data_IF_217694350058
#
_entry.id   IF_217694350058
#
_cell.length_a   1.000
_cell.length_b   1.000
_cell.length_c   1.000
_cell.angle_alpha   90.00
_cell.angle_beta   90.00
_cell.angle_gamma   90.00
#
_symmetry.space_group_name_H-M   'P 1'
#
loop_
_entity.id
_entity.type
_entity.pdbx_description
1 polymer ?
#
# COMPACT_ATOMS: atom_id res chain seq x y z
N UNK A 1 30.32 -6.67 -7.16
CA UNK A 1 29.83 -5.67 -6.45
C UNK A 1 27.96 -5.89 -6.93
N UNK A 2 27.08 -6.37 -6.17
CA UNK A 2 26.34 -6.49 -6.12
C UNK A 2 25.33 -4.93 -6.02
N UNK A 3 25.10 -4.35 -6.99
CA UNK A 3 24.31 -2.99 -7.05
C UNK A 3 22.94 -2.54 -6.82
N UNK A 4 22.84 -2.81 -5.02
CA UNK A 4 21.90 -2.25 -4.57
C UNK A 4 21.23 -1.19 -4.52
N UNK A 5 20.15 -0.60 -5.08
CA UNK A 5 19.92 0.59 -4.88
C UNK A 5 19.12 0.45 -3.59
N UNK A 6 19.95 1.44 -2.58
CA UNK A 6 19.44 1.22 -1.33
C UNK A 6 18.09 2.46 -1.13
N UNK A 7 16.80 1.91 -0.48
CA UNK A 7 15.96 3.02 -0.03
C UNK A 7 15.28 3.60 -0.95
N UNK A 8 13.75 2.89 -1.47
CA UNK A 8 12.53 3.50 -1.94
C UNK A 8 12.54 3.88 -0.28
N UNK A 9 12.27 4.78 0.36
CA UNK A 9 11.75 5.40 1.88
C UNK A 9 10.17 5.21 0.86
N UNK A 10 9.53 4.36 1.34
CA UNK A 10 7.70 4.52 0.45
C UNK A 10 7.23 5.79 1.89
N UNK A 11 7.36 5.71 2.76
CA UNK A 11 7.12 6.26 4.00
C UNK A 11 6.97 7.63 3.87
N UNK A 12 7.59 8.56 3.04
CA UNK A 12 7.73 9.91 3.12
C UNK A 12 6.80 10.38 1.68
N UNK A 13 6.12 9.48 1.05
CA UNK A 13 5.35 9.01 -0.11
C UNK A 13 4.01 9.21 0.11
N UNK A 14 3.76 8.39 0.37
CA UNK A 14 2.43 7.48 1.34
C UNK A 14 2.03 8.76 1.69
N UNK A 15 2.53 9.80 2.22
CA UNK A 15 1.73 10.55 3.25
C UNK A 15 0.45 11.39 2.48
N UNK A 16 0.26 11.49 1.51
CA UNK A 16 -0.90 12.14 0.70
C UNK A 16 -2.19 12.28 1.41
N UNK A 17 -1.99 10.79 1.25
CA UNK A 17 -3.65 9.85 1.55
C UNK A 17 -3.41 9.92 2.89
N UNK A 18 -2.92 9.01 3.74
CA UNK A 18 -2.84 9.27 5.38
C UNK A 18 -3.18 10.27 5.68
N UNK A 19 -2.70 11.75 5.57
CA UNK A 19 -3.05 13.14 6.31
C UNK A 19 -4.28 13.24 6.02
N UNK A 20 -5.61 12.92 4.60
CA UNK A 20 -6.34 12.60 4.48
C UNK A 20 -7.07 11.50 5.00
N UNK A 21 -6.31 10.35 5.42
CA UNK A 21 -7.69 9.53 6.01
C UNK A 21 -7.88 9.63 7.34
N UNK A 22 -6.83 9.88 8.21
CA UNK A 22 -6.26 10.12 9.58
C UNK A 22 -5.78 10.66 10.21
N UNK A 23 -6.58 11.06 11.29
CA UNK A 23 -5.90 12.28 12.37
C UNK A 23 -5.04 11.74 13.15
N UNK A 24 -3.63 11.43 12.06
CA UNK A 24 -2.58 11.44 13.68
C UNK A 24 -2.05 13.13 14.19
N UNK A 25 -2.15 13.03 15.50
CA UNK A 25 -1.26 13.90 16.34
C UNK A 25 0.15 14.13 16.47
N UNK A 26 1.07 14.86 15.87
CA UNK A 26 2.24 14.81 15.30
C UNK A 26 2.42 15.60 16.69
N UNK A 27 2.80 15.22 17.92
CA UNK A 27 2.93 16.18 19.11
C UNK A 27 4.57 15.40 18.92
N UNK A 28 5.61 16.53 19.07
CA UNK A 28 6.97 16.42 19.66
C UNK A 28 7.95 15.77 18.93
N UNK A 29 8.71 16.00 17.61
CA UNK A 29 9.92 16.54 17.09
C UNK A 29 10.24 17.56 16.33
N UNK A 30 11.45 18.23 15.76
CA UNK A 30 11.24 19.09 15.41
C UNK A 30 11.76 18.84 13.52
N UNK A 31 11.12 17.85 13.35
CA UNK A 31 10.42 17.50 11.46
C UNK A 31 9.23 17.33 11.56
N UNK A 32 8.78 18.59 10.99
CA UNK A 32 7.06 19.32 10.92
C UNK A 32 6.38 19.77 12.16
N UNK A 33 7.27 21.00 12.90
CA UNK A 33 6.19 21.83 13.31
C UNK A 33 5.11 22.37 12.71
N UNK A 34 4.33 21.78 12.95
CA UNK A 34 3.00 22.92 12.27
C UNK A 34 1.77 23.47 13.29
N UNK A 35 2.94 24.56 13.50
CA UNK A 35 2.02 25.80 13.91
C UNK A 35 1.06 27.11 12.85
N UNK A 36 -0.26 26.59 12.77
CA UNK A 36 -1.25 27.18 11.92
C UNK A 36 -1.80 27.95 12.66
N UNK A 37 -1.52 29.67 13.30
CA UNK A 37 -2.90 30.32 13.46
C UNK A 37 -4.33 30.44 12.98
N UNK A 38 -4.58 29.24 12.69
CA UNK A 38 -5.94 28.94 11.97
C UNK A 38 -6.71 27.50 12.29
N UNK A 39 -7.65 27.77 13.31
CA UNK A 39 -7.95 27.05 13.85
C UNK A 39 -9.18 25.92 13.15
N UNK A 40 -8.89 24.98 12.17
CA UNK A 40 -9.82 24.62 10.86
C UNK A 40 -9.07 23.03 10.64
N UNK A 41 -9.60 22.19 10.95
CA UNK A 41 -9.41 20.74 10.80
C UNK A 41 -10.16 20.29 9.79
N UNK A 42 -9.22 19.66 8.88
CA UNK A 42 -9.91 19.35 7.58
C UNK A 42 -10.82 17.81 8.52
N UNK A 43 -11.99 17.38 7.87
CA UNK A 43 -12.97 15.75 8.70
C UNK A 43 -11.90 15.01 7.74
N UNK A 44 -11.70 13.60 8.65
CA UNK A 44 -10.88 11.93 8.05
C UNK A 44 -12.02 12.39 6.66
N UNK A 45 -11.02 11.60 5.86
CA UNK A 45 -11.87 11.05 4.23
C UNK A 45 -13.07 11.97 3.20
N UNK A 46 -12.42 13.17 3.79
CA UNK A 46 -13.03 14.50 2.32
C UNK A 46 -12.25 14.18 1.34
N UNK A 47 -12.22 13.61 0.34
CA UNK A 47 -11.85 14.33 -0.84
C UNK A 47 -12.75 14.36 -2.04
N UNK A 48 -13.13 15.35 -2.04
CA UNK A 48 -14.05 16.29 -3.02
C UNK A 48 -13.95 15.74 -4.40
N UNK A 49 -14.86 15.53 -5.30
CA UNK A 49 -14.85 15.33 -6.76
C UNK A 49 -14.51 16.50 -7.63
N UNK A 50 -13.44 16.65 -8.12
CA UNK A 50 -12.99 18.18 -8.86
C UNK A 50 -14.05 18.41 -10.14
N UNK A 51 -15.05 18.90 -10.00
CA UNK A 51 -15.46 19.75 -11.08
C UNK A 51 -15.52 20.83 -10.92
N UNK A 52 -15.04 21.30 -12.11
CA UNK A 52 -14.43 23.02 -12.16
C UNK A 52 -15.77 24.14 -12.12
N UNK A 53 -17.16 23.56 -11.66
CA UNK A 53 -18.37 24.37 -11.22
C UNK A 53 -18.38 24.81 -10.18
N UNK A 54 -17.56 24.07 -9.08
CA UNK A 54 -17.62 23.93 -7.65
C UNK A 54 -16.69 24.30 -7.08
N UNK A 55 -15.71 25.15 -7.39
CA UNK A 55 -14.69 25.79 -6.50
C UNK A 55 -14.88 26.07 -5.52
N UNK A 56 -15.92 27.05 -5.14
CA UNK A 56 -15.83 27.32 -4.09
C UNK A 56 -16.31 26.48 -2.60
N UNK A 57 -16.88 25.29 -3.00
CA UNK A 57 -16.94 24.53 -1.99
C UNK A 57 -15.23 23.48 -2.13
N UNK A 58 -14.18 23.95 -2.44
CA UNK A 58 -13.52 22.84 -2.70
C UNK A 58 -12.21 23.18 -2.12
N UNK A 59 -12.23 24.89 -1.31
CA UNK A 59 -11.53 25.85 -0.94
C UNK A 59 -10.16 24.95 0.08
N UNK A 60 -11.04 24.23 0.94
CA UNK A 60 -10.37 23.63 1.86
C UNK A 60 -9.37 22.43 1.25
N UNK A 61 -10.23 21.58 0.52
CA UNK A 61 -9.20 21.00 0.06
C UNK A 61 -7.71 21.38 -1.17
N UNK A 62 -8.45 22.43 -1.73
CA UNK A 62 -7.71 22.97 -2.82
C UNK A 62 -6.16 23.56 -1.44
N UNK A 63 -6.73 23.89 -0.60
CA UNK A 63 -6.11 24.24 0.30
C UNK A 63 -4.49 23.63 0.39
N UNK A 64 -5.12 22.58 1.16
CA UNK A 64 -4.54 21.11 1.70
C UNK A 64 -3.54 20.80 0.35
N UNK A 65 -4.17 20.83 -0.77
CA UNK A 65 -3.51 20.34 -1.66
C UNK A 65 -2.13 21.40 -2.19
N UNK A 66 -2.34 22.53 -1.90
CA UNK A 66 -1.58 23.42 -2.23
C UNK A 66 -0.38 23.41 -1.26
N UNK A 67 -0.85 23.05 -0.01
CA UNK A 67 0.05 23.19 0.98
C UNK A 67 1.29 21.84 1.21
N UNK A 68 1.05 20.54 0.59
CA UNK A 68 1.61 19.45 0.90
C UNK A 68 2.65 19.84 -0.53
N UNK A 69 1.76 20.30 -2.27
CA UNK A 69 2.33 20.82 -3.13
C UNK A 69 3.36 21.49 -3.05
N UNK A 70 3.65 22.53 -2.09
CA UNK A 70 4.46 23.12 -1.76
C UNK A 70 5.32 22.94 -0.91
N UNK A 71 5.22 22.05 0.06
CA UNK A 71 6.06 21.03 0.85
C UNK A 71 6.82 20.22 -0.04
N UNK A 72 6.14 19.29 -1.11
CA UNK A 72 7.08 18.60 -1.54
C UNK A 72 7.61 18.77 -2.99
N UNK A 73 7.67 20.38 -3.11
CA UNK A 73 8.21 20.89 -4.60
C UNK A 73 9.97 21.03 -4.31
N UNK A 74 10.12 20.71 -3.17
CA UNK A 74 11.78 19.93 -3.46
C UNK A 74 12.28 18.74 -3.54
N UNK A 75 11.21 17.64 -3.78
CA UNK A 75 11.37 16.56 -3.97
C UNK A 75 10.68 15.95 -5.54
N UNK A 76 9.90 16.53 -5.62
CA UNK A 76 8.77 16.38 -6.73
C UNK A 76 9.33 17.36 -7.99
N UNK A 77 9.53 16.78 -9.58
CA UNK A 77 10.08 17.42 -10.18
C UNK A 77 8.67 18.37 -10.40
N UNK A 78 8.67 19.77 -11.51
CA UNK A 78 7.41 20.67 -11.26
C UNK A 78 6.62 20.51 -12.50
N UNK A 79 7.02 19.25 -13.60
CA UNK A 79 6.06 18.40 -14.10
C UNK A 79 5.03 17.76 -13.34
N UNK A 80 5.05 17.36 -12.23
CA UNK A 80 3.88 16.63 -11.41
C UNK A 80 3.20 18.13 -10.44
N UNK A 81 2.97 18.95 -10.51
CA UNK A 81 2.43 19.82 -9.89
C UNK A 81 1.36 20.03 -10.60
N UNK A 82 0.47 20.24 -11.22
CA UNK A 82 -0.68 20.14 -12.53
C UNK A 82 -0.98 18.64 -12.01
N UNK A 83 -1.11 17.36 -11.98
CA UNK A 83 -1.58 16.30 -11.20
C UNK A 83 -1.64 16.34 -9.47
N UNK A 84 -1.14 16.60 -9.21
CA UNK A 84 -0.79 17.01 -7.58
C UNK A 84 -2.18 18.03 -7.34
N UNK A 85 -2.17 18.94 -7.84
CA UNK A 85 -3.81 20.11 -8.00
C UNK A 85 -4.67 19.66 -8.13
N UNK A 86 -4.51 18.68 -9.01
CA UNK A 86 -5.87 18.18 -10.18
C UNK A 86 -6.22 17.06 -9.12
N UNK A 87 -5.47 16.22 -8.47
CA UNK A 87 -5.96 15.08 -8.19
C UNK A 87 -5.31 14.07 -6.81
N UNK A 88 -4.41 14.99 -6.39
CA UNK A 88 -3.49 14.31 -5.35
C UNK A 88 -2.68 12.62 -6.25
N UNK A 89 -2.39 12.78 -7.40
CA UNK A 89 -1.50 11.81 -8.10
C UNK A 89 -0.91 12.91 -8.63
N UNK A 90 0.29 11.11 -8.87
CA UNK A 90 1.16 12.35 -9.73
C UNK A 90 2.24 10.72 -10.56
N UNK A 91 3.24 10.89 -11.41
CA UNK A 91 4.06 10.19 -12.27
C UNK A 91 5.49 10.75 -12.17
N UNK A 92 6.60 9.73 -11.79
CA UNK A 92 7.89 10.19 -12.26
C UNK A 92 8.70 9.57 -12.65
N UNK A 93 9.37 9.89 -13.55
CA UNK A 93 10.49 8.98 -13.83
C UNK A 93 12.27 9.15 -12.69
N UNK A 94 12.06 8.36 -11.88
CA UNK A 94 12.94 7.85 -10.83
C UNK A 94 13.87 7.73 -11.27
N UNK A 95 14.71 7.13 -12.55
CA UNK A 95 15.99 6.62 -13.42
C UNK A 95 15.77 6.48 -14.55
N UNK A 96 16.52 5.94 -15.41
CA UNK A 96 16.13 5.85 -17.43
C UNK A 96 15.45 4.51 -17.12
N UNK A 97 13.92 4.30 -17.78
CA UNK A 97 13.31 2.96 -17.59
C UNK A 97 12.93 2.64 -16.51
N UNK A 98 12.59 3.56 -15.25
CA UNK A 98 11.96 3.53 -14.09
C UNK A 98 11.23 4.12 -13.67
N UNK A 99 10.14 4.32 -13.42
CA UNK A 99 8.95 5.21 -13.42
C UNK A 99 8.26 4.75 -11.85
N UNK A 100 8.06 5.68 -11.18
CA UNK A 100 7.03 5.87 -9.75
C UNK A 100 5.38 6.40 -10.36
N UNK A 101 4.55 5.60 -9.73
CA UNK A 101 3.21 6.01 -9.64
C UNK A 101 2.66 6.34 -8.36
N UNK A 102 2.13 7.84 -8.08
CA UNK A 102 1.66 7.43 -6.74
C UNK A 102 -0.03 7.74 -7.14
N UNK A 103 -1.01 6.93 -6.67
CA UNK A 103 -2.47 6.73 -6.60
C UNK A 103 -2.82 7.35 -5.56
N UNK A 104 -4.09 8.53 -5.96
CA UNK A 104 -4.92 8.97 -4.61
C UNK A 104 -5.87 7.71 -4.45
N UNK A 105 -5.76 6.59 -3.62
CA UNK A 105 -6.67 5.61 -3.42
C UNK A 105 -7.73 6.21 -2.45
N UNK A 106 -8.08 7.49 -2.23
CA UNK A 106 -9.00 8.10 -1.74
C UNK A 106 -10.08 8.13 -2.39
N UNK A 107 -9.69 7.96 -3.81
CA UNK A 107 -11.08 7.59 -4.67
C UNK A 107 -11.99 6.70 -4.58
N UNK A 108 -11.00 5.21 -3.91
CA UNK A 108 -12.04 3.90 -3.85
C UNK A 108 -12.77 4.35 -2.42
N UNK A 109 -12.14 4.81 -1.66
CA UNK A 109 -12.64 4.76 -0.18
C UNK A 109 -14.04 4.60 0.57
N UNK A 110 -14.73 3.54 0.53
CA UNK A 110 -16.04 3.69 1.03
C UNK A 110 -16.66 4.44 1.43
N UNK A 111 -15.55 4.69 2.70
CA UNK A 111 -16.72 5.92 3.79
C UNK A 111 -15.77 7.59 3.20
N UNK A 112 -15.79 7.71 2.03
CA UNK A 112 -16.07 8.71 1.26
C UNK A 112 -16.99 9.20 0.44
N UNK A 113 -17.91 10.68 1.51
CA UNK A 113 -19.06 10.73 1.16
C UNK A 113 -19.02 11.15 -0.11
N UNK A 114 -18.05 12.07 -0.57
CA UNK A 114 -17.59 12.92 -2.12
C UNK A 114 -18.62 11.59 -2.71
N UNK A 115 -17.72 10.38 -2.76
CA UNK A 115 -18.22 9.29 -3.62
C UNK A 115 -19.99 8.98 -3.96
N UNK A 116 -20.82 9.62 -3.19
CA UNK A 116 -22.13 9.27 -3.40
C UNK A 116 -22.68 9.89 -4.31
N UNK A 117 -21.96 11.18 -4.74
CA UNK A 117 -22.14 11.76 -5.96
C UNK A 117 -22.07 11.82 -7.00
N UNK A 118 -20.92 11.39 -7.25
CA UNK A 118 -20.41 10.56 -8.09
C UNK A 118 -19.02 9.49 -8.33
N UNK A 119 -19.34 8.28 -8.18
CA UNK A 119 -18.18 7.30 -7.64
C UNK A 119 -17.45 6.76 -9.42
N UNK A 120 -18.11 7.55 -10.48
CA UNK A 120 -17.35 7.29 -11.42
C UNK A 120 -16.01 7.56 -11.87
N UNK A 121 -14.63 6.87 -12.29
CA UNK A 121 -13.47 7.24 -12.13
C UNK A 121 -13.05 8.77 -11.46
N UNK A 122 -13.22 8.73 -10.19
CA UNK A 122 -13.09 10.36 -9.61
C UNK A 122 -11.67 11.03 -10.23
N UNK A 123 -11.61 12.55 -10.38
CA UNK A 123 -10.49 13.05 -10.81
C UNK A 123 -10.21 12.38 -12.14
N UNK A 124 -10.72 11.47 -13.02
CA UNK A 124 -10.17 10.74 -14.15
C UNK A 124 -8.70 10.37 -14.10
N UNK A 125 -8.43 9.66 -12.74
CA UNK A 125 -7.74 8.92 -11.69
C UNK A 125 -7.16 7.63 -12.52
N UNK A 126 -8.01 6.38 -13.05
CA UNK A 126 -7.62 5.62 -13.87
C UNK A 126 -7.34 5.62 -14.87
N UNK A 127 -8.61 6.57 -15.38
CA UNK A 127 -8.11 7.10 -17.28
C UNK A 127 -6.52 7.22 -17.32
N UNK A 128 -6.42 8.43 -16.39
CA UNK A 128 -4.58 8.97 -16.38
C UNK A 128 -3.82 7.84 -15.92
N UNK A 129 -3.90 6.70 -15.06
CA UNK A 129 -3.08 5.76 -15.06
C UNK A 129 -2.92 4.93 -16.02
N UNK A 130 -4.23 4.52 -17.08
CA UNK A 130 -4.00 3.60 -17.77
C UNK A 130 -2.87 4.69 -19.04
N UNK A 131 -3.12 6.34 -19.66
CA UNK A 131 -2.23 6.36 -20.02
C UNK A 131 -0.92 6.50 -19.93
N UNK A 132 -0.35 6.30 -18.45
CA UNK A 132 0.80 6.56 -17.76
C UNK A 132 1.68 5.25 -17.86
N UNK A 133 0.55 4.21 -17.52
CA UNK A 133 1.36 2.94 -17.69
C UNK A 133 1.66 2.55 -19.74
N UNK A 134 0.58 3.07 -20.17
CA UNK A 134 0.61 2.68 -21.43
C UNK A 134 2.10 3.36 -22.06
N UNK A 135 2.22 4.74 -21.61
CA UNK A 135 3.44 5.06 -22.05
C UNK A 135 5.15 4.81 -21.51
N UNK A 136 4.67 4.71 -20.24
CA UNK A 136 5.82 3.17 -19.53
C UNK A 136 6.29 2.49 -20.72
N UNK A 137 4.77 1.15 -20.80
CA UNK A 137 5.06 0.28 -22.05
C UNK A 137 5.58 0.79 -22.67
N UNK A 138 5.14 1.42 -23.69
CA UNK A 138 6.04 2.43 -24.94
C UNK A 138 7.26 2.83 -24.94
N UNK A 139 7.30 3.15 -23.91
CA UNK A 139 9.11 3.65 -23.43
C UNK A 139 10.20 2.42 -22.94
N UNK A 140 9.72 1.09 -22.84
CA UNK A 140 10.17 -0.05 -22.29
C UNK A 140 10.44 0.25 -20.60
N UNK A 141 9.71 1.10 -19.96
CA UNK A 141 10.36 1.50 -18.68
C UNK A 141 9.49 0.54 -17.38
N UNK A 142 9.60 0.20 -16.02
CA UNK A 142 9.26 -0.65 -15.41
C UNK A 142 8.45 0.48 -14.51
N UNK A 143 7.63 -0.45 -13.83
CA UNK A 143 6.88 0.42 -13.22
C UNK A 143 6.63 0.43 -11.60
N UNK A 144 6.70 1.24 -10.44
CA UNK A 144 6.11 0.95 -9.07
C UNK A 144 5.03 1.63 -8.66
N UNK A 145 3.81 1.24 -8.18
CA UNK A 145 2.64 1.72 -7.56
C UNK A 145 2.85 1.70 -6.19
N UNK A 146 2.76 3.15 -5.73
CA UNK A 146 2.30 3.43 -4.35
C UNK A 146 1.07 3.86 -4.24
N UNK A 147 0.34 3.98 -3.41
CA UNK A 147 -1.31 4.05 -2.79
C UNK A 147 -1.33 3.84 -1.69
N UNK A 148 -2.34 4.40 -0.58
CA UNK A 148 -2.09 3.91 0.80
C UNK A 148 -3.47 3.28 0.67
N UNK A 149 -4.49 2.81 0.44
CA UNK A 149 -5.38 1.60 0.70
C UNK A 149 -5.35 1.13 -0.34
N UNK A 150 -5.07 -0.36 0.10
CA UNK A 150 -5.00 -1.26 -0.48
C UNK A 150 -6.03 -1.68 -1.30
N UNK A 151 -6.04 -1.83 -2.95
CA UNK A 151 -7.21 -2.17 -3.33
C UNK A 151 -8.01 -3.55 -3.16
N UNK A 152 -7.32 -4.47 -2.79
CA UNK A 152 -8.34 -5.81 -2.31
C UNK A 152 -9.21 -5.47 -0.90
N UNK A 153 -8.94 -4.49 -0.49
CA UNK A 153 -9.56 -4.29 0.92
C UNK A 153 -11.11 -3.42 0.89
N UNK A 154 -11.52 -4.19 1.98
CA UNK A 154 -13.55 -3.73 1.82
C UNK A 154 -13.51 -2.38 1.90
N UNK A 155 -12.18 -1.43 2.34
CA UNK A 155 -12.71 -0.03 2.16
C UNK A 155 -12.59 -0.11 1.30
N UNK A 156 -12.03 -0.21 -0.20
CA UNK A 156 -12.11 0.45 -1.87
C UNK A 156 -13.22 -0.02 -2.58
N UNK A 157 -14.18 0.71 -2.80
CA UNK A 157 -15.28 0.37 -3.57
C UNK A 157 -15.01 -0.52 -4.81
N UNK A 158 -15.70 -1.96 -4.56
CA UNK A 158 -16.08 -2.88 -5.95
C UNK A 158 -15.45 -2.94 -7.00
N UNK A 159 -16.29 -1.33 -7.42
CA UNK A 159 -16.43 -0.90 -8.88
C UNK A 159 -14.74 -0.12 -9.25
N UNK A 160 -13.95 0.68 -8.57
CA UNK A 160 -13.10 1.15 -8.56
C UNK A 160 -11.98 0.14 -8.76
N UNK A 161 -11.96 -1.03 -7.64
CA UNK A 161 -11.17 -2.09 -7.46
C UNK A 161 -11.22 -2.99 -8.54
N UNK A 162 -11.73 -3.53 -9.34
CA UNK A 162 -12.33 -4.28 -10.23
C UNK A 162 -11.51 -3.40 -11.74
N UNK A 163 -11.85 -2.19 -11.69
CA UNK A 163 -11.10 -1.67 -12.94
C UNK A 163 -9.87 -1.39 -12.59
N UNK A 164 -9.25 -1.19 -11.63
CA UNK A 164 -7.98 -1.13 -10.86
C UNK A 164 -7.13 -2.57 -11.44
N UNK A 165 -7.67 -3.68 -10.68
CA UNK A 165 -7.10 -4.90 -10.76
C UNK A 165 -7.05 -5.32 -12.63
N UNK A 166 -8.45 -4.90 -12.89
CA UNK A 166 -8.08 -5.40 -15.13
C UNK A 166 -7.08 -4.29 -15.57
N UNK A 167 -6.37 -3.34 -14.64
CA UNK A 167 -5.74 -2.34 -15.13
C UNK A 167 -4.23 -3.04 -15.01
N UNK A 168 -3.93 -3.79 -13.60
CA UNK A 168 -2.51 -3.89 -12.73
C UNK A 168 -2.17 -5.33 -14.49
N UNK A 169 -3.86 -6.13 -14.12
CA UNK A 169 -3.27 -7.45 -15.41
C UNK A 169 -3.23 -6.78 -16.42
N UNK A 170 -3.32 -6.08 -17.07
CA UNK A 170 -3.37 -5.66 -18.27
C UNK A 170 -1.82 -5.16 -18.88
N UNK A 171 -1.20 -4.88 -17.55
CA UNK A 171 0.30 -4.34 -17.40
C UNK A 171 1.03 -5.04 -17.24
N UNK A 172 0.62 -6.27 -16.36
CA UNK A 172 2.01 -6.97 -15.37
C UNK A 172 3.42 -7.45 -16.09
N UNK A 173 3.76 -7.10 -17.23
CA UNK A 173 4.72 -7.10 -17.80
C UNK A 173 5.82 -5.81 -17.54
N UNK A 174 4.88 -4.73 -17.13
CA UNK A 174 5.25 -3.08 -16.75
C UNK A 174 5.29 -3.34 -15.90
N UNK A 175 4.40 -3.18 -14.90
CA UNK A 175 4.42 -3.43 -13.53
C UNK A 175 4.84 -3.88 -12.38
N UNK A 176 5.99 -3.83 -11.53
CA UNK A 176 6.67 -4.61 -11.16
C UNK A 176 6.52 -4.79 -9.31
N UNK A 177 6.22 -3.82 -8.73
CA UNK A 177 5.76 -4.02 -7.48
C UNK A 177 4.50 -3.32 -7.20
N UNK A 178 3.61 -3.20 -6.35
CA UNK A 178 2.59 -2.30 -5.79
C UNK A 178 2.78 -2.14 -4.33
N UNK A 179 2.66 -0.82 -3.27
CA UNK A 179 3.02 -0.31 -2.21
C UNK A 179 2.08 -0.04 -1.65
N UNK A 180 1.73 -0.38 -0.82
CA UNK A 180 0.18 -0.15 0.31
C UNK A 180 0.52 0.04 1.87
N UNK A 181 -0.44 0.66 2.39
CA UNK A 181 -0.43 0.19 4.27
C UNK A 181 -1.68 0.61 4.41
N UNK A 182 -2.14 1.50 5.30
CA UNK A 182 -3.78 1.82 5.69
C UNK A 182 -4.03 0.33 6.70
N UNK A 183 -4.18 -0.45 6.68
CA UNK A 183 -4.60 -1.66 6.96
C UNK A 183 -3.56 -1.96 8.61
N UNK A 184 -2.29 -1.37 8.78
CA UNK A 184 -1.64 -1.26 9.48
C UNK A 184 -0.82 -2.28 10.03
N UNK A 185 -1.31 -3.65 9.56
CA UNK A 185 -0.68 -4.66 9.23
C UNK A 185 0.35 -4.95 8.55
N UNK A 186 1.45 -6.46 9.08
CA UNK A 186 2.32 -6.66 8.11
C UNK A 186 1.67 -8.20 6.86
N UNK A 187 1.42 -7.30 5.99
CA UNK A 187 0.73 -8.30 5.16
C UNK A 187 0.88 -8.09 3.65
N UNK A 188 0.21 -8.85 2.25
CA UNK A 188 0.24 -8.65 0.84
C UNK A 188 -0.72 -9.01 0.68
N UNK A 189 -1.08 -8.69 -0.85
CA UNK A 189 -2.24 -8.92 -1.68
C UNK A 189 -2.04 -9.88 -2.99
N UNK A 190 -2.26 -10.80 -3.64
CA UNK A 190 -1.70 -11.35 -4.89
C UNK A 190 -2.70 -10.92 -5.62
N UNK A 191 -2.52 -10.31 -6.77
CA UNK A 191 -3.81 -10.41 -7.98
C UNK A 191 -3.39 -11.71 -8.72
N UNK A 192 -4.32 -12.10 -9.79
CA UNK A 192 -4.68 -13.30 -10.68
C UNK A 192 -4.93 -12.86 -11.86
N UNK A 193 -4.92 -13.65 -12.68
CA UNK A 193 -4.84 -13.42 -14.58
C UNK A 193 -6.58 -13.64 -14.56
N UNK A 194 -7.10 -14.56 -13.53
CA UNK A 194 -9.04 -15.47 -13.43
C UNK A 194 -8.95 -14.56 -12.02
N UNK A 195 -10.08 -14.24 -11.52
CA UNK A 195 -11.09 -14.18 -10.16
C UNK A 195 -11.14 -15.78 -9.74
N UNK A 196 -10.02 -16.85 -10.09
CA UNK A 196 -10.15 -17.96 -9.66
C UNK A 196 -9.04 -18.74 -8.80
N UNK A 197 -9.64 -19.12 -7.62
CA UNK A 197 -8.28 -20.22 -6.84
C UNK A 197 -7.16 -20.56 -7.53
N UNK A 198 -7.63 -21.14 -8.62
CA UNK A 198 -6.26 -21.93 -9.24
C UNK A 198 -5.25 -21.20 -10.37
N UNK A 199 -5.94 -20.06 -10.48
CA UNK A 199 -5.10 -19.19 -11.48
C UNK A 199 -3.89 -18.38 -11.22
N UNK A 200 -3.29 -18.64 -12.29
CA UNK A 200 -1.64 -17.79 -12.35
C UNK A 200 -1.81 -16.72 -11.96
N UNK A 201 -1.00 -16.41 -10.53
CA UNK A 201 -0.40 -15.44 -9.97
C UNK A 201 0.08 -14.34 -11.05
N UNK A 202 -0.28 -12.83 -11.12
CA UNK A 202 0.37 -12.07 -11.50
C UNK A 202 0.95 -10.72 -11.42
N UNK A 203 0.78 -10.30 -10.39
CA UNK A 203 1.09 -9.63 -9.51
C UNK A 203 1.36 -9.93 -7.92
N UNK A 204 1.88 -8.58 -6.90
CA UNK A 204 1.43 -8.58 -5.68
C UNK A 204 1.85 -7.46 -5.03
N UNK A 205 1.03 -6.99 -4.32
CA UNK A 205 0.57 -5.45 -3.60
C UNK A 205 0.83 -5.88 -2.13
N UNK A 206 2.36 -5.36 -1.76
CA UNK A 206 2.66 -5.00 -0.61
C UNK A 206 2.27 -4.48 0.59
N UNK A 207 1.57 -4.52 1.52
CA UNK A 207 1.18 -3.95 2.53
C UNK A 207 2.12 -3.55 3.82
N UNK A 208 2.49 -2.39 3.83
CA UNK A 208 3.49 -1.98 4.94
C UNK A 208 2.82 -1.85 6.31
N UNK A 209 3.38 -1.91 6.98
CA UNK A 209 3.18 -2.19 8.47
C UNK A 209 2.83 -0.75 8.92
N UNK A 210 2.23 -0.57 10.14
CA UNK A 210 2.45 0.92 10.59
C UNK A 210 3.47 1.30 11.72
N UNK A 211 3.70 2.50 11.97
CA UNK A 211 4.65 3.16 12.61
C UNK A 211 3.50 3.04 13.94
N UNK A 212 2.83 3.31 14.05
CA UNK A 212 1.38 3.69 14.89
C UNK A 212 1.48 2.28 15.65
N UNK A 213 1.02 2.29 16.71
CA UNK A 213 0.51 0.92 17.75
C UNK A 213 -1.11 0.45 17.38
N UNK A 214 -1.46 1.69 16.48
CA UNK A 214 -3.22 2.12 16.65
C UNK A 214 -3.49 0.76 15.89
N UNK A 215 -4.16 -0.40 15.92
CA UNK A 215 -4.51 -1.03 17.55
C UNK A 215 -3.37 -2.07 17.62
N UNK A 216 -3.14 -2.73 19.23
CA UNK A 216 -2.58 -3.77 19.52
C UNK A 216 -1.32 -3.99 18.40
N UNK A 217 -1.13 -3.08 18.17
CA UNK A 217 0.51 -3.93 17.57
C UNK A 217 1.90 -2.93 18.06
N UNK A 218 3.28 -3.19 17.80
CA UNK A 218 4.29 -2.94 17.77
C UNK A 218 4.85 -1.80 16.61
N UNK A 219 5.62 -0.91 16.66
CA UNK A 219 5.59 0.00 15.68
C UNK A 219 6.97 -0.64 15.03
N UNK A 220 6.08 -0.17 13.46
CA UNK A 220 7.23 -1.07 12.23
C UNK A 220 7.51 0.25 11.00
N UNK A 221 8.68 0.06 10.85
CA UNK A 221 9.14 0.51 9.43
C UNK A 221 9.01 -1.00 8.47
N UNK A 222 9.50 -0.63 7.28
CA UNK A 222 10.19 -1.56 5.92
C UNK A 222 11.04 -1.07 5.10
N UNK A 223 11.71 -2.02 4.53
CA UNK A 223 12.86 -1.67 4.12
C UNK A 223 12.83 -2.90 2.82
N UNK A 224 12.37 -1.86 1.64
CA UNK A 224 12.50 -3.29 0.42
C UNK A 224 14.09 -3.21 -0.59
N UNK A 225 14.77 -4.35 -1.07
CA UNK A 225 15.84 -3.98 -2.30
C UNK A 225 14.73 -4.21 -2.96
N UNK A 226 15.21 -3.45 -3.98
CA UNK A 226 15.02 -3.48 -5.65
C UNK A 226 16.03 -3.84 -6.41
N UNK A 227 16.00 -4.86 -7.58
CA UNK A 227 16.56 -4.81 -8.67
C UNK A 227 17.48 -3.60 -9.01
N UNK A 228 18.68 -3.47 -8.72
CA UNK A 228 19.18 -2.08 -9.35
C UNK A 228 19.45 -1.70 -10.18
N UNK A 229 20.48 -0.02 -10.66
CA UNK A 229 20.59 0.53 -11.96
C UNK A 229 21.80 -0.86 -12.57
N UNK A 230 21.04 -1.18 -13.57
CA UNK A 230 22.19 -2.01 -14.64
C UNK A 230 21.11 -2.62 -16.05
N UNK A 231 21.37 -3.14 -17.15
CA UNK A 231 21.83 -3.10 -18.14
C UNK A 231 20.29 -3.91 -18.58
N UNK A 232 20.22 -5.56 -17.69
CA UNK A 232 19.20 -6.11 -17.91
C UNK A 232 18.20 -5.82 -16.38
N UNK A 233 18.07 -5.02 -15.83
CA UNK A 233 17.52 -4.50 -14.43
C UNK A 233 15.52 -4.93 -14.82
N UNK A 234 15.44 -5.54 -14.29
CA UNK A 234 14.05 -6.31 -13.82
C UNK A 234 12.67 -5.17 -12.98
N UNK A 235 13.60 -4.47 -12.11
CA UNK A 235 12.98 -3.68 -10.94
C UNK A 235 12.02 -4.45 -10.43
N UNK A 236 12.30 -5.90 -10.03
CA UNK A 236 11.31 -6.63 -9.60
C UNK A 236 12.04 -6.03 -8.05
N UNK A 237 11.30 -6.36 -6.82
CA UNK A 237 11.09 -7.15 -5.52
C UNK A 237 12.04 -7.89 -5.25
N UNK A 238 13.29 -7.66 -4.81
CA UNK A 238 14.34 -9.42 -4.34
C UNK A 238 14.42 -9.73 -2.90
N UNK A 239 13.77 -8.45 -2.33
CA UNK A 239 13.60 -9.01 -0.73
C UNK A 239 13.03 -7.55 0.18
N UNK A 240 12.56 -7.77 1.21
CA UNK A 240 12.32 -7.16 2.40
C UNK A 240 12.20 -7.31 3.87
N UNK A 241 13.10 -5.97 4.29
CA UNK A 241 12.76 -6.63 6.10
C UNK A 241 11.93 -5.38 6.89
N UNK A 242 11.73 -6.21 7.79
CA UNK A 242 10.39 -5.32 8.55
C UNK A 242 11.52 -5.08 9.84
N UNK A 243 11.54 -4.15 10.57
CA UNK A 243 12.21 -3.78 11.38
C UNK A 243 11.01 -3.10 11.92
N UNK A 244 11.30 -3.33 13.58
CA UNK A 244 10.25 -3.25 14.61
C UNK A 244 10.73 -2.86 16.07
N UNK A 245 10.27 -2.46 17.16
CA UNK A 245 10.64 -2.56 18.69
C UNK A 245 9.46 -2.88 19.51
N UNK A 246 9.77 -3.47 20.58
CA UNK A 246 9.18 -3.63 21.67
C UNK A 246 8.49 -2.75 22.73
N UNK A 247 7.28 -2.60 22.12
CA UNK A 247 6.66 -1.42 22.84
C UNK A 247 6.65 -1.72 24.80
N UNK A 248 6.68 -2.48 25.40
CA UNK A 248 6.90 -2.60 26.45
C UNK A 248 7.93 -2.58 27.11
N UNK A 249 8.97 -2.81 26.36
CA UNK A 249 10.63 -2.89 26.68
C UNK A 249 11.09 -1.28 26.43
N UNK A 250 10.53 -0.57 25.68
CA UNK A 250 10.81 0.61 25.33
C UNK A 250 10.04 1.61 26.13
N UNK A 251 9.10 1.36 26.65
CA UNK A 251 8.42 1.86 27.98
C UNK A 251 8.55 1.97 29.40
N UNK A 252 9.76 0.56 30.00
CA UNK A 252 10.26 0.66 30.59
C UNK A 252 11.16 2.34 31.42
N UNK A 253 11.11 2.87 32.54
CA UNK A 253 12.11 3.74 33.26
C UNK A 253 13.37 3.67 32.41
N UNK A 254 13.76 4.72 31.64
CA UNK A 254 15.05 4.60 31.61
C UNK A 254 15.55 3.51 30.28
N UNK A 255 14.66 2.82 30.04
CA UNK A 255 14.85 2.62 28.62
C UNK A 255 14.43 3.77 27.08
N UNK A 256 15.13 3.16 25.85
CA UNK A 256 14.78 4.62 25.18
C UNK A 256 14.35 2.79 23.65
N UNK A 257 13.48 3.60 22.69
CA UNK A 257 13.17 2.62 21.80
C UNK A 257 14.37 1.90 20.73
N UNK A 258 14.81 0.83 20.90
CA UNK A 258 15.71 -0.03 20.53
C UNK A 258 15.62 -0.72 19.21
N UNK A 259 15.28 0.16 17.79
CA UNK A 259 15.23 -0.59 16.50
C UNK A 259 16.20 -2.29 16.36
N UNK A 260 15.32 -3.18 15.85
CA UNK A 260 16.19 -4.42 15.39
C UNK A 260 15.00 -4.71 14.08
N UNK A 261 15.96 -5.73 13.56
CA UNK A 261 15.38 -6.58 12.38
C UNK A 261 14.76 -7.37 12.98
N UNK A 262 13.12 -7.36 12.92
CA UNK A 262 12.21 -8.16 12.55
C UNK A 262 12.13 -10.00 11.86
N UNK A 263 12.80 -9.39 10.77
CA UNK A 263 12.80 -10.70 10.03
C UNK A 263 12.88 -10.17 8.57
N UNK A 264 13.70 -10.93 7.43
CA UNK A 264 13.62 -10.83 6.30
C UNK A 264 12.92 -11.77 5.13
N UNK A 265 12.38 -11.11 4.56
CA UNK A 265 11.04 -12.20 3.89
C UNK A 265 11.23 -13.53 3.19
N UNK A 266 12.86 -13.32 2.53
CA UNK A 266 13.33 -15.35 2.23
C UNK A 266 13.29 -16.47 2.94
N UNK A 267 14.60 -15.31 4.19
CA UNK A 267 14.36 -16.29 4.97
C UNK A 267 13.45 -16.64 6.09
N UNK A 268 12.79 -15.74 6.13
CA UNK A 268 11.31 -16.27 7.29
C UNK A 268 10.67 -17.07 6.64
N UNK A 269 10.14 -17.03 5.32
CA UNK A 269 8.98 -18.06 5.08
C UNK A 269 9.62 -18.98 3.78
N UNK A 270 10.93 -18.74 3.31
CA UNK A 270 11.73 -19.95 2.78
C UNK A 270 11.25 -19.83 1.14
N UNK A 271 11.54 -18.30 0.63
CA UNK A 271 11.01 -18.15 -0.23
C UNK A 271 12.40 -18.13 -1.23
N UNK A 272 12.31 -18.48 -2.21
CA UNK A 272 13.54 -18.54 -3.64
C UNK A 272 13.50 -16.94 -4.61
N UNK A 273 12.47 -16.19 -4.17
CA UNK A 273 12.07 -15.20 -4.81
C UNK A 273 11.18 -14.60 -4.27
N UNK A 274 10.52 -13.25 -4.24
CA UNK A 274 9.36 -12.84 -4.00
C UNK A 274 8.32 -12.24 -5.23
N UNK A 275 8.78 -13.08 -6.18
CA UNK A 275 7.77 -12.96 -7.19
C UNK A 275 6.21 -13.52 -6.85
N UNK A 276 5.26 -12.67 -7.78
CA UNK A 276 4.37 -13.37 -7.36
C UNK A 276 3.41 -14.66 -7.11
N UNK A 277 4.05 -15.91 -8.06
CA UNK A 277 3.95 -17.48 -8.08
C UNK A 277 4.51 -17.61 -6.43
N UNK A 278 5.60 -17.33 -6.29
CA UNK A 278 6.11 -18.06 -4.42
C UNK A 278 5.44 -17.19 -3.46
N UNK A 279 4.55 -16.26 -3.43
CA UNK A 279 3.60 -15.32 -2.58
C UNK A 279 2.44 -16.38 -2.81
N UNK A 280 1.61 -16.48 -3.81
CA UNK A 280 0.72 -17.59 -3.72
C UNK A 280 1.05 -19.05 -3.31
N UNK A 281 2.29 -19.32 -3.13
CA UNK A 281 2.60 -20.71 -2.85
C UNK A 281 3.11 -20.89 -1.61
N UNK A 282 3.35 -19.34 -1.12
CA UNK A 282 3.39 -19.63 0.74
C UNK A 282 1.83 -19.40 1.31
N UNK A 283 0.93 -18.72 0.85
CA UNK A 283 -0.79 -19.27 1.12
C UNK A 283 -1.16 -20.42 0.77
N UNK A 284 -1.01 -21.00 0.03
CA UNK A 284 -1.04 -22.59 -0.14
C UNK A 284 -0.49 -23.28 0.86
N UNK A 285 0.57 -23.08 1.45
CA UNK A 285 1.62 -23.66 2.60
C UNK A 285 1.15 -23.47 3.59
N UNK A 286 0.60 -22.63 3.88
CA UNK A 286 -0.13 -21.97 5.17
C UNK A 286 -1.27 -22.35 5.46
N UNK A 287 -2.19 -23.00 4.37
CA UNK A 287 -3.58 -23.79 4.36
C UNK A 287 -3.16 -25.19 5.46
N UNK A 288 -2.14 -25.61 5.25
CA UNK A 288 -1.68 -26.86 5.35
C UNK A 288 -0.72 -26.75 6.51
N UNK A 289 -0.52 -25.60 6.94
CA UNK A 289 1.15 -25.48 8.09
C UNK A 289 0.46 -24.83 8.71
N UNK A 290 -0.27 -24.79 10.30
CA UNK A 290 -0.10 -23.93 11.21
C UNK A 290 0.40 -23.47 11.87
N UNK A 291 2.11 -24.52 11.59
CA UNK A 291 3.31 -23.06 12.38
C UNK A 291 3.69 -22.19 11.54
N UNK A 292 3.65 -22.80 10.32
CA UNK A 292 3.87 -21.48 8.94
C UNK A 292 3.18 -20.52 9.24
N UNK A 293 1.61 -20.81 9.73
CA UNK A 293 0.67 -19.22 9.84
C UNK A 293 1.16 -18.73 11.04
N UNK A 294 1.09 -19.63 12.08
CA UNK A 294 1.31 -18.92 13.25
C UNK A 294 2.64 -17.85 13.13
N UNK A 295 3.54 -18.37 12.60
CA UNK A 295 4.89 -17.21 12.23
C UNK A 295 4.39 -16.07 11.36
N UNK A 296 3.45 -16.37 10.41
CA UNK A 296 3.05 -15.50 9.74
C UNK A 296 2.47 -14.45 10.14
N UNK A 297 1.16 -15.06 11.76
CA UNK A 297 0.34 -14.38 12.11
C UNK A 297 1.51 -13.01 13.27
N UNK A 298 2.60 -13.53 14.04
CA UNK A 298 3.62 -13.26 14.55
C UNK A 298 4.18 -11.80 13.82
N UNK A 299 4.56 -12.22 12.50
CA UNK A 299 4.88 -11.22 11.59
C UNK A 299 3.94 -9.81 11.64
N UNK A 300 2.62 -10.59 11.26
CA UNK A 300 1.41 -9.64 11.18
C UNK A 300 1.01 -8.71 11.90
N UNK A 301 1.57 -9.26 13.28
CA UNK A 301 1.35 -7.98 14.67
C UNK A 301 2.49 -7.86 15.19
N UNK A 302 3.73 -7.53 14.06
CA UNK A 302 4.69 -7.27 14.51
C UNK A 302 4.98 -7.82 16.08
N UNK A 303 5.34 -9.05 16.67
CA UNK A 303 5.46 -9.73 17.84
C UNK A 303 4.66 -8.56 19.09
N UNK A 304 3.59 -8.44 19.02
CA UNK A 304 2.67 -7.10 19.71
C UNK A 304 2.54 -8.65 20.94
N UNK A 305 2.52 -8.00 22.32
CA UNK A 305 2.08 -8.99 22.78
C UNK A 305 0.83 -8.64 23.28
N UNK A 306 0.27 -7.82 22.78
CA UNK A 306 -1.08 -7.39 22.62
C UNK A 306 -2.07 -8.22 21.52
N UNK A 307 -0.98 -8.62 20.56
CA UNK A 307 -2.23 -9.78 19.29
C UNK A 307 -3.14 -10.43 19.57
N UNK A 308 -4.55 -10.04 19.06
CA UNK A 308 -5.81 -11.32 19.47
C UNK A 308 -5.22 -12.96 19.33
N UNK A 309 -5.81 -13.61 19.80
CA UNK A 309 -6.01 -14.70 19.59
C UNK A 309 -6.54 -14.93 18.06
N UNK A 310 -5.77 -15.95 17.36
CA UNK A 310 -6.58 -16.24 16.24
C UNK A 310 -6.83 -17.50 16.00
N UNK A 311 -8.33 -17.66 16.06
CA UNK A 311 -8.67 -19.14 15.94
C UNK A 311 -8.84 -19.68 13.75
N UNK A 312 -9.47 -20.63 13.67
CA UNK A 312 -9.90 -21.04 12.11
C UNK A 312 -10.24 -20.24 11.38
N UNK A 313 -11.38 -19.50 11.81
CA UNK A 313 -12.28 -18.33 11.06
C UNK A 313 -10.95 -17.12 11.15
N UNK A 314 -10.51 -16.72 12.19
CA UNK A 314 -9.72 -15.51 11.69
C UNK A 314 -8.03 -16.32 10.70
N UNK A 315 -7.77 -17.55 10.84
CA UNK A 315 -7.16 -17.97 10.14
C UNK A 315 -7.73 -17.78 8.10
N UNK A 316 -8.58 -18.51 8.09
CA UNK A 316 -9.46 -18.30 7.22
C UNK A 316 -9.39 -17.10 6.36
N UNK A 317 -9.97 -16.15 7.46
CA UNK A 317 -10.25 -14.50 7.05
C UNK A 317 -8.44 -13.96 6.39
N UNK A 318 -7.65 -14.35 7.01
CA UNK A 318 -6.12 -13.92 6.68
C UNK A 318 -5.81 -14.30 5.03
N UNK A 319 -5.95 -15.59 5.13
CA UNK A 319 -5.61 -16.13 4.03
C UNK A 319 -6.38 -15.58 2.65
N UNK A 320 -7.72 -15.34 3.15
CA UNK A 320 -8.87 -14.68 1.76
C UNK A 320 -8.23 -13.57 1.33
N UNK A 321 -7.92 -13.00 2.55
CA UNK A 321 -7.18 -11.17 2.53
C UNK A 321 -5.96 -11.10 1.42
N UNK A 322 -5.25 -11.94 1.54
CA UNK A 322 -3.62 -12.24 0.84
C UNK A 322 -4.56 -12.88 -0.57
N UNK A 323 -5.45 -13.43 -0.72
CA UNK A 323 -5.30 -13.89 -2.31
C UNK A 323 -6.30 -13.30 -2.74
N UNK A 324 -6.85 -12.34 -1.92
CA UNK A 324 -7.70 -11.09 -2.75
C UNK A 324 -7.17 -9.85 -3.09
N UNK A 325 -6.54 -9.32 -4.02
CA UNK A 325 -6.18 -7.94 -4.24
C UNK A 325 -7.26 -7.28 -5.62
N UNK A 326 -8.59 -7.69 -5.12
CA UNK A 326 -9.77 -7.47 -5.47
C UNK A 326 -11.40 -7.31 -4.59
N UNK A 327 -11.46 -6.11 -3.89
CA UNK A 327 -12.40 -5.57 -2.95
C UNK A 327 -13.91 -6.41 -3.41
N UNK A 328 -14.44 -6.72 -2.09
CA UNK A 328 -16.13 -7.50 -2.61
C UNK A 328 -16.03 -8.63 -3.49
N UNK A 329 -14.59 -9.40 -3.61
CA UNK A 329 -14.66 -10.84 -4.27
C UNK A 329 -14.40 -11.93 -3.67
N UNK A 330 -13.72 -11.67 -2.49
CA UNK A 330 -13.04 -12.70 -1.48
C UNK A 330 -14.08 -14.40 -1.49
N UNK A 331 -15.48 -14.21 -1.49
CA UNK A 331 -15.81 -15.59 -1.50
C UNK A 331 -15.93 -15.89 -2.81
N UNK A 332 -15.59 -15.55 -4.10
CA UNK A 332 -14.96 -16.18 -5.07
C UNK A 332 -13.77 -16.57 -5.51
N UNK A 333 -12.49 -15.90 -4.28
CA UNK A 333 -11.38 -16.59 -4.46
C UNK A 333 -11.07 -17.62 -3.49
N UNK A 334 -12.39 -17.84 -2.07
CA UNK A 334 -11.72 -18.36 -0.99
C UNK A 334 -12.67 -19.44 -0.81
N UNK A 335 -13.50 -19.48 -1.77
CA UNK A 335 -14.92 -20.99 -1.91
C UNK A 335 -14.45 -21.94 -1.57
N UNK A 336 -13.14 -22.21 -2.41
CA UNK A 336 -12.45 -23.62 -1.69
C UNK A 336 -12.06 -23.68 -0.56
N UNK A 337 -11.62 -22.56 0.07
CA UNK A 337 -10.38 -22.44 1.06
C UNK A 337 -11.97 -22.85 2.03
N UNK A 338 -12.90 -21.95 1.89
CA UNK A 338 -13.98 -22.35 3.24
C UNK A 338 -15.05 -23.54 3.28
N UNK A 339 -15.00 -24.34 1.90
CA UNK A 339 -15.43 -25.37 1.74
C UNK A 339 -14.14 -26.67 2.76
N UNK A 340 -12.67 -26.38 2.33
CA UNK A 340 -12.08 -27.01 3.14
C UNK A 340 -11.29 -26.99 4.30
N UNK A 341 -11.77 -25.35 4.82
CA UNK A 341 -12.06 -25.72 6.47
C UNK A 341 -13.27 -26.13 7.21
N UNK A 342 -14.43 -26.62 6.48
CA UNK A 342 -15.98 -27.19 6.62
C UNK A 342 -15.92 -25.65 7.62
N UNK A 343 -16.65 -24.65 6.92
CA UNK A 343 -16.92 -23.56 7.00
C UNK A 343 -18.37 -22.94 6.22
#
# INVERSE_FOLDING_TARGET
MNAFTRTIVITGLLLLCCLLTEQVPINGSSLLSFEDEWNYKVPTNEVPLLNESQRNLLLPFYSFVNKIGASWSGWLPKNTEETIHHGAFYSVLLRPGFRLISVNTNYCHSLSWWLLVNSTDPASELKWLIAELQKAESNSEKVHIIGHIAPGSSDCMKTWSSNFYNIVNRYEHTIKALFYGHSHADEFEVFYEATDFSSRATAVAYLAPSVTSFTNYNPAFRIYYVDGDHENTTREVLEHETWTFDLDTANLPGNEPNWFKSYSATDEFQLNSLRPNEWNNLIERMIQDDELFHRFYRNYYRHSPTAPPCDSKCKLQILCDLKSAKSHTKHQLCHELETAFQM
#
